data_IF_108631628995
#
_entry.id   IF_108631628995
#
_cell.length_a   1.000
_cell.length_b   1.000
_cell.length_c   1.000
_cell.angle_alpha   90.00
_cell.angle_beta   90.00
_cell.angle_gamma   90.00
#
_symmetry.space_group_name_H-M   'P 1'
#
loop_
_entity.id
_entity.type
_entity.pdbx_description
1 polymer ?
#
# COMPACT_ATOMS: atom_id res chain seq x y z
N UNK A 1 19.99 -14.97 9.24
CA UNK A 1 19.81 -14.34 8.41
C UNK A 1 18.76 -13.05 8.82
N UNK A 2 19.60 -12.57 9.34
CA UNK A 2 19.45 -10.89 9.98
C UNK A 2 19.25 -9.75 9.02
N UNK A 3 20.07 -9.42 8.17
CA UNK A 3 20.58 -8.40 7.72
C UNK A 3 19.71 -8.25 6.12
N UNK A 4 19.57 -9.00 5.32
CA UNK A 4 19.09 -8.91 3.94
C UNK A 4 17.24 -8.38 4.18
N UNK A 5 16.51 -8.71 5.58
CA UNK A 5 15.61 -8.01 5.56
C UNK A 5 15.04 -6.60 6.21
N UNK A 6 16.31 -5.98 6.68
CA UNK A 6 16.71 -4.84 6.96
C UNK A 6 17.12 -3.76 5.90
N UNK A 7 17.90 -4.62 4.64
CA UNK A 7 17.94 -3.76 3.94
C UNK A 7 17.24 -3.45 2.40
N UNK A 8 16.06 -4.68 2.43
CA UNK A 8 14.55 -4.58 1.59
C UNK A 8 14.02 -3.53 2.27
N UNK A 9 13.57 -3.19 3.47
CA UNK A 9 13.20 -2.00 4.28
C UNK A 9 13.52 -0.51 4.18
N UNK A 10 14.74 -0.28 4.22
CA UNK A 10 15.97 0.74 3.56
C UNK A 10 15.38 1.07 2.23
N UNK A 11 15.44 0.04 1.64
CA UNK A 11 15.38 0.73 -0.09
C UNK A 11 14.20 0.79 -0.32
N UNK A 12 12.93 0.10 0.22
CA UNK A 12 11.23 0.28 -0.06
C UNK A 12 11.17 2.01 0.61
N UNK A 13 11.51 2.02 1.98
CA UNK A 13 11.51 3.42 2.60
C UNK A 13 12.08 4.45 1.63
N UNK A 14 13.13 4.45 1.05
CA UNK A 14 13.93 5.43 0.24
C UNK A 14 12.89 5.68 -1.13
N UNK A 15 12.52 4.53 -1.48
CA UNK A 15 11.32 5.00 -3.07
C UNK A 15 10.26 5.10 -2.62
N UNK A 16 9.74 5.03 -1.45
CA UNK A 16 8.20 6.01 -0.68
C UNK A 16 8.75 7.34 -0.47
N UNK A 17 9.85 7.59 -0.11
CA UNK A 17 10.35 8.92 0.12
C UNK A 17 10.17 9.70 -1.38
N UNK A 18 10.84 8.85 -2.44
CA UNK A 18 11.49 9.85 -3.84
C UNK A 18 10.32 9.50 -4.32
N UNK A 19 9.07 8.71 -3.86
CA UNK A 19 7.21 8.88 -4.47
C UNK A 19 6.81 10.37 -3.68
N UNK A 20 6.84 10.09 -2.41
CA UNK A 20 6.33 11.11 -2.10
C UNK A 20 6.71 12.47 -2.16
N UNK A 21 8.22 13.01 -2.69
CA UNK A 21 8.21 14.21 -3.25
C UNK A 21 8.22 14.43 -4.62
N UNK A 22 8.07 13.48 -5.54
CA UNK A 22 7.28 13.49 -6.91
C UNK A 22 6.35 14.02 -6.69
N UNK A 23 5.39 13.57 -5.87
CA UNK A 23 3.55 13.58 -5.20
C UNK A 23 3.57 14.81 -5.16
N UNK A 24 4.60 15.72 -4.45
CA UNK A 24 3.88 17.24 -3.72
C UNK A 24 4.46 17.70 -4.61
N UNK A 25 5.44 17.69 -5.92
CA UNK A 25 5.88 18.37 -7.20
C UNK A 25 4.49 18.29 -8.04
N UNK A 26 3.66 17.23 -8.11
CA UNK A 26 2.74 17.18 -8.77
C UNK A 26 1.73 17.80 -8.60
N UNK A 27 1.81 18.17 -6.76
CA UNK A 27 0.21 19.14 -6.51
C UNK A 27 0.46 20.33 -6.55
N UNK A 28 1.75 20.94 -6.71
CA UNK A 28 2.12 21.96 -6.29
C UNK A 28 2.56 22.56 -8.33
N UNK A 29 2.62 22.09 -9.13
CA UNK A 29 2.52 22.25 -10.44
C UNK A 29 1.23 22.42 -10.82
N UNK A 30 0.49 21.36 -10.51
CA UNK A 30 -1.34 21.14 -10.69
C UNK A 30 -1.66 22.58 -10.31
N UNK A 31 -1.37 23.43 -9.26
CA UNK A 31 -1.89 24.26 -7.79
C UNK A 31 -1.81 25.74 -8.94
N UNK A 32 -0.57 26.06 -9.31
CA UNK A 32 0.40 26.71 -10.13
C UNK A 32 -0.66 26.74 -11.59
N UNK A 33 -1.15 25.57 -12.06
CA UNK A 33 -1.57 25.66 -13.42
C UNK A 33 -2.86 26.17 -13.27
N UNK A 34 -3.90 25.52 -12.16
CA UNK A 34 -5.28 25.83 -11.93
C UNK A 34 -5.42 27.59 -11.18
N UNK A 35 -4.59 28.14 -10.77
CA UNK A 35 -4.10 29.40 -10.21
C UNK A 35 -4.61 30.48 -11.65
N UNK A 36 -3.91 30.07 -12.59
CA UNK A 36 -3.56 30.32 -14.02
C UNK A 36 -4.70 31.71 -14.29
N UNK A 37 -5.29 32.72 -14.07
CA UNK A 37 -6.23 33.28 -14.50
C UNK A 37 -5.69 33.70 -16.10
N UNK A 38 -6.29 32.97 -16.98
CA UNK A 38 -6.34 32.84 -18.63
C UNK A 38 -6.20 31.93 -19.17
N UNK A 39 -5.40 30.81 -18.50
CA UNK A 39 -5.62 29.39 -18.66
C UNK A 39 -7.17 28.68 -19.71
N UNK A 40 -6.68 28.04 -20.58
CA UNK A 40 -8.03 27.63 -21.60
C UNK A 40 -8.36 26.82 -20.99
N UNK A 41 -9.57 26.38 -21.09
CA UNK A 41 -10.56 24.90 -20.83
C UNK A 41 -9.65 23.57 -20.60
N UNK A 42 -8.86 23.36 -21.65
CA UNK A 42 -7.94 22.45 -21.69
C UNK A 42 -6.53 22.40 -20.70
N UNK A 43 -6.11 23.57 -20.19
CA UNK A 43 -5.61 23.71 -18.97
C UNK A 43 -5.86 23.68 -17.44
N UNK A 44 -7.19 23.76 -17.54
CA UNK A 44 -7.77 23.68 -16.34
C UNK A 44 -8.15 22.06 -15.82
N UNK A 45 -8.65 21.06 -16.84
CA UNK A 45 -9.01 20.05 -16.97
C UNK A 45 -7.67 19.43 -16.63
N UNK A 46 -6.60 19.13 -17.51
CA UNK A 46 -4.81 18.90 -16.75
C UNK A 46 -4.19 19.40 -15.40
N UNK A 47 -4.80 20.28 -15.02
CA UNK A 47 -4.27 20.84 -13.83
C UNK A 47 -5.41 20.13 -12.95
N UNK A 48 -6.61 19.90 -12.99
CA UNK A 48 -7.40 18.77 -12.02
C UNK A 48 -6.89 17.77 -11.77
N UNK A 49 -6.11 16.86 -13.55
CA UNK A 49 -5.66 15.47 -13.43
C UNK A 49 -4.17 15.33 -12.59
N UNK A 50 -3.89 16.54 -13.11
CA UNK A 50 -2.26 16.63 -11.79
C UNK A 50 -2.52 16.48 -10.37
N UNK A 51 -3.41 17.21 -9.87
CA UNK A 51 -3.64 17.28 -8.64
C UNK A 51 -4.20 15.82 -8.06
N UNK A 52 -5.29 15.48 -8.95
CA UNK A 52 -5.60 14.20 -8.75
C UNK A 52 -4.88 13.03 -8.49
N UNK A 53 -4.11 13.04 -9.54
CA UNK A 53 -2.81 12.06 -9.23
C UNK A 53 -1.54 12.08 -8.20
N UNK A 54 -1.29 13.52 -8.12
CA UNK A 54 -0.24 14.13 -7.12
C UNK A 54 -0.86 13.96 -5.47
N UNK A 55 -2.51 13.83 -5.19
CA UNK A 55 -3.11 13.39 -3.95
C UNK A 55 -3.02 11.71 -4.39
N UNK A 56 -2.86 10.98 -4.90
CA UNK A 56 -3.35 9.73 -4.89
C UNK A 56 -1.54 9.53 -4.94
N UNK A 57 -0.72 9.73 -5.49
CA UNK A 57 0.77 9.38 -5.50
C UNK A 57 1.11 9.25 -3.94
N UNK A 58 0.88 10.65 -3.03
CA UNK A 58 0.87 11.53 -1.82
C UNK A 58 0.32 10.31 -0.90
N UNK A 59 -0.82 9.48 -0.69
CA UNK A 59 -1.68 8.90 -0.20
C UNK A 59 -0.82 7.46 0.25
N UNK A 60 -0.50 6.94 -1.34
CA UNK A 60 0.38 5.72 -1.57
C UNK A 60 1.26 5.44 -0.65
N UNK A 61 2.12 6.70 -0.90
CA UNK A 61 3.26 7.00 -0.48
C UNK A 61 3.61 7.01 1.02
N UNK A 62 2.64 7.81 1.73
CA UNK A 62 2.35 8.41 3.15
C UNK A 62 1.93 6.57 4.44
N UNK A 63 0.99 6.02 2.95
CA UNK A 63 0.45 4.54 4.02
C UNK A 63 2.09 3.46 3.55
N UNK A 64 2.73 3.89 2.91
CA UNK A 64 4.63 2.54 2.40
C UNK A 64 5.22 3.46 3.35
N UNK A 65 5.47 5.01 3.28
CA UNK A 65 6.15 5.63 4.73
C UNK A 65 6.00 5.15 6.15
N UNK A 66 4.37 5.16 6.47
CA UNK A 66 4.01 4.70 7.80
C UNK A 66 4.06 3.10 8.27
N UNK A 67 4.30 2.26 6.88
CA UNK A 67 4.09 0.96 7.02
C UNK A 67 5.51 0.30 7.33
N UNK A 68 6.56 1.35 6.74
CA UNK A 68 7.95 0.92 7.00
C UNK A 68 8.54 1.61 8.11
N UNK A 69 7.76 2.58 8.47
CA UNK A 69 8.06 3.39 10.08
C UNK A 69 7.41 2.77 11.40
N UNK A 70 6.23 2.71 11.18
CA UNK A 70 5.64 2.26 12.45
C UNK A 70 5.80 0.96 12.81
N UNK A 71 6.37 0.77 13.57
CA UNK A 71 6.05 -1.01 14.27
C UNK A 71 4.67 -1.23 14.97
N UNK A 72 3.36 -0.19 14.74
CA UNK A 72 1.92 -0.04 14.78
C UNK A 72 1.07 -0.59 13.60
N UNK A 73 0.26 -1.47 13.89
CA UNK A 73 -0.92 -2.04 13.61
C UNK A 73 -1.70 -1.19 12.34
N UNK A 74 -1.04 -0.48 11.60
CA UNK A 74 -1.49 -0.38 10.20
C UNK A 74 -1.71 -1.33 9.01
N UNK A 75 -1.03 -2.48 9.89
CA UNK A 75 -0.91 -4.09 9.09
C UNK A 75 -1.78 -4.74 10.01
N UNK A 76 -2.87 -4.66 11.02
CA UNK A 76 -3.98 -5.22 11.61
C UNK A 76 -4.99 -5.65 11.07
N UNK A 77 -5.17 -5.63 9.81
CA UNK A 77 -6.37 -6.61 9.30
C UNK A 77 -6.81 -7.55 9.77
N UNK A 78 -5.43 -8.66 9.66
CA UNK A 78 -5.21 -10.13 10.42
C UNK A 78 -5.52 -10.43 11.14
N UNK A 79 -6.21 -9.18 12.32
CA UNK A 79 -6.71 -9.44 13.58
C UNK A 79 -7.61 -9.92 13.99
N UNK A 80 -8.37 -9.96 13.12
CA UNK A 80 -10.04 -9.90 13.24
C UNK A 80 -10.70 -11.57 13.41
N UNK A 81 -9.78 -12.25 12.89
CA UNK A 81 -9.56 -13.85 12.97
C UNK A 81 -9.55 -14.74 14.22
N UNK A 82 -9.69 -15.81 14.54
CA UNK A 82 -8.94 -16.78 15.17
C UNK A 82 -9.21 -17.99 14.70
N UNK A 83 -7.79 -18.57 14.57
CA UNK A 83 -7.59 -19.72 13.84
C UNK A 83 -7.37 -19.88 12.18
N UNK A 84 -6.74 -20.78 11.70
CA UNK A 84 -6.36 -20.61 10.21
C UNK A 84 -7.64 -21.46 9.51
N UNK A 85 -8.27 -22.52 10.25
CA UNK A 85 -9.69 -23.18 9.64
C UNK A 85 -10.59 -23.05 10.77
N UNK A 86 -10.33 -23.54 11.61
CA UNK A 86 -11.17 -23.41 12.57
C UNK A 86 -10.63 -23.23 14.27
N UNK A 87 -11.47 -22.63 15.00
CA UNK A 87 -10.87 -22.15 16.51
C UNK A 87 -9.86 -23.22 17.21
N UNK A 88 -10.57 -24.72 16.82
CA UNK A 88 -9.83 -25.37 17.43
C UNK A 88 -8.36 -25.88 16.93
N UNK A 89 -7.95 -25.25 16.50
CA UNK A 89 -6.38 -25.26 15.22
C UNK A 89 -5.68 -25.24 17.12
N UNK A 90 -6.10 -24.18 18.06
CA UNK A 90 -5.01 -24.23 18.88
C UNK A 90 -5.47 -24.97 20.44
N UNK A 91 -6.30 -26.59 19.83
CA UNK A 91 -6.58 -27.40 21.33
C UNK A 91 -4.73 -28.35 20.61
N UNK A 92 -4.32 -28.34 19.17
CA UNK A 92 -3.08 -28.61 18.73
C UNK A 92 -1.77 -28.65 19.47
N UNK A 93 -1.80 -27.34 20.18
CA UNK A 93 -0.77 -26.37 20.96
C UNK A 93 -1.24 -27.02 22.49
N UNK A 94 -0.19 -27.34 23.36
CA UNK A 94 -0.07 -27.95 24.33
C UNK A 94 -0.14 -26.59 25.29
N UNK A 95 0.00 -25.10 25.11
CA UNK A 95 -0.13 -24.22 25.45
C UNK A 95 -1.70 -23.79 25.69
N UNK A 96 -2.93 -23.92 25.06
CA UNK A 96 -3.93 -23.81 24.72
C UNK A 96 -4.92 -25.16 24.78
N UNK A 97 -4.44 -25.81 25.18
CA UNK A 97 -5.29 -27.07 25.89
C UNK A 97 -6.67 -26.82 26.55
N UNK A 98 -7.66 -27.79 26.37
CA UNK A 98 -8.91 -27.33 27.08
C UNK A 98 -9.75 -26.11 26.60
N UNK A 99 -9.97 -25.37 25.61
CA UNK A 99 -10.57 -24.33 25.26
C UNK A 99 -10.01 -23.18 25.21
N UNK A 100 -8.71 -22.90 25.63
CA UNK A 100 -7.74 -21.42 25.99
C UNK A 100 -7.36 -20.95 24.98
N UNK A 101 -8.05 -19.61 24.75
CA UNK A 101 -6.99 -18.89 23.30
C UNK A 101 -6.66 -17.84 23.55
N UNK A 102 -4.92 -17.85 22.55
CA UNK A 102 -4.35 -16.36 22.48
C UNK A 102 -5.24 -14.76 22.59
N UNK A 103 -4.87 -14.23 23.65
CA UNK A 103 -5.44 -12.50 23.74
C UNK A 103 -6.07 -11.87 21.95
N UNK A 104 -5.11 -12.46 20.97
CA UNK A 104 -5.22 -11.96 19.69
C UNK A 104 -6.38 -12.42 19.04
N UNK A 105 -6.64 -13.44 19.90
CA UNK A 105 -8.17 -14.25 19.13
C UNK A 105 -9.75 -13.75 19.95
N UNK A 106 -9.43 -13.18 21.02
CA UNK A 106 -10.35 -12.45 22.13
C UNK A 106 -10.83 -11.22 21.06
N UNK A 107 -12.08 -11.29 20.98
CA UNK A 107 -13.10 -9.91 20.20
C UNK A 107 -13.01 -8.46 21.49
N UNK A 108 -13.07 -9.20 22.45
CA UNK A 108 -12.85 -7.84 23.69
C UNK A 108 -11.68 -8.09 24.95
N UNK A 109 -10.77 -7.56 24.02
CA UNK A 109 -10.16 -7.67 24.96
C UNK A 109 -9.47 -6.11 25.39
N UNK A 110 -9.77 -6.76 26.96
CA UNK A 110 -9.60 -5.19 27.73
C UNK A 110 -7.79 -5.64 28.29
N UNK A 111 -6.80 -4.61 28.67
CA UNK A 111 -5.45 -4.85 28.77
C UNK A 111 -5.06 -5.86 29.84
N UNK A 112 -6.33 -6.32 30.78
CA UNK A 112 -6.25 -6.96 32.05
C UNK A 112 -6.61 -8.42 31.88
N UNK A 113 -7.71 -9.19 30.27
CA UNK A 113 -7.98 -10.22 30.00
C UNK A 113 -6.63 -11.30 29.39
N UNK A 114 -6.63 -11.82 30.46
CA UNK A 114 -5.19 -13.06 30.20
C UNK A 114 -5.25 -13.96 29.18
N UNK A 115 -6.54 -14.39 28.96
CA UNK A 115 -7.49 -15.39 27.99
C UNK A 115 -8.78 -15.47 27.86
N UNK A 116 -9.26 -15.81 26.40
CA UNK A 116 -10.74 -16.29 26.39
C UNK A 116 -10.75 -17.69 26.10
N UNK A 117 -12.17 -18.10 26.02
CA UNK A 117 -12.29 -19.62 26.05
C UNK A 117 -13.58 -19.91 25.12
N UNK A 118 -13.38 -21.04 24.53
CA UNK A 118 -14.52 -21.23 23.55
C UNK A 118 -15.79 -21.81 23.83
N UNK A 119 -15.77 -22.23 25.19
CA UNK A 119 -17.20 -21.92 26.08
C UNK A 119 -17.95 -20.83 26.05
N UNK A 120 -17.66 -19.79 25.71
CA UNK A 120 -18.41 -18.06 25.29
C UNK A 120 -18.30 -17.68 24.21
N UNK A 121 -19.18 -17.65 23.32
CA UNK A 121 -19.75 -17.51 22.19
C UNK A 121 -19.25 -16.30 21.40
N UNK A 122 -19.42 -15.22 22.55
CA UNK A 122 -18.99 -13.87 22.51
C UNK A 122 -17.85 -13.06 22.78
N UNK A 123 -17.10 -14.23 23.09
CA UNK A 123 -15.59 -13.57 23.88
C UNK A 123 -14.24 -13.86 22.48
N UNK A 124 -14.50 -13.95 21.20
CA UNK A 124 -13.98 -14.66 20.25
C UNK A 124 -14.08 -14.10 18.73
N UNK A 125 -12.95 -13.88 17.80
CA UNK A 125 -13.45 -13.55 16.68
C UNK A 125 -13.53 -14.67 15.96
N UNK A 126 -14.88 -14.98 15.35
CA UNK A 126 -15.63 -16.08 14.62
C UNK A 126 -15.45 -15.93 13.29
N UNK A 127 -14.54 -15.31 12.72
CA UNK A 127 -13.71 -15.83 11.30
C UNK A 127 -12.54 -16.20 11.51
N UNK A 128 -12.27 -17.31 10.55
CA UNK A 128 -11.25 -17.79 10.18
C UNK A 128 -10.21 -17.22 9.40
N UNK A 129 -9.22 -17.17 9.35
CA UNK A 129 -8.16 -16.33 9.07
C UNK A 129 -7.66 -16.94 7.52
N UNK A 130 -7.83 -17.74 6.91
CA UNK A 130 -8.03 -18.39 5.63
C UNK A 130 -8.44 -17.28 4.46
N UNK A 131 -10.02 -16.91 5.46
CA UNK A 131 -10.64 -16.35 4.34
C UNK A 131 -10.50 -14.47 4.54
N UNK A 132 -9.98 -14.53 5.81
CA UNK A 132 -9.47 -12.93 5.62
C UNK A 132 -8.07 -12.56 4.82
N UNK A 133 -7.38 -13.68 5.07
CA UNK A 133 -6.45 -13.72 4.42
C UNK A 133 -6.06 -13.89 2.71
N UNK A 134 -7.22 -14.33 2.26
CA UNK A 134 -7.74 -14.67 0.47
C UNK A 134 -8.16 -13.34 0.12
N UNK A 135 -9.24 -12.73 0.86
CA UNK A 135 -9.93 -11.43 0.69
C UNK A 135 -9.04 -10.17 0.66
N UNK A 136 -7.51 -9.96 1.85
CA UNK A 136 -6.87 -9.03 1.75
C UNK A 136 -5.53 -9.18 0.52
N UNK A 137 -5.60 -10.49 0.16
CA UNK A 137 -4.14 -10.72 -0.87
C UNK A 137 -5.10 -10.43 -2.08
N UNK A 138 -6.19 -10.90 -2.32
CA UNK A 138 -7.14 -10.55 -3.50
C UNK A 138 -6.94 -8.93 -3.85
N UNK A 139 -7.47 -8.21 -2.71
CA UNK A 139 -7.63 -6.85 -2.75
C UNK A 139 -6.01 -6.32 -3.35
N UNK A 140 -5.11 -6.54 -2.32
CA UNK A 140 -4.36 -5.95 -2.82
C UNK A 140 -3.80 -6.40 -4.23
N UNK A 141 -3.74 -7.93 -4.56
CA UNK A 141 -3.54 -7.70 -6.43
C UNK A 141 -4.32 -7.29 -6.78
N UNK A 142 -5.11 -7.25 -7.00
CA UNK A 142 -6.30 -6.25 -8.05
C UNK A 142 -5.72 -4.86 -7.84
N UNK A 143 -5.81 -4.32 -6.46
CA UNK A 143 -5.29 -2.80 -7.14
C UNK A 143 -3.97 -2.90 -6.92
N UNK A 144 -3.12 -3.60 -6.55
CA UNK A 144 -1.61 -3.25 -7.12
C UNK A 144 -1.51 -3.44 -8.73
N UNK A 145 -1.88 -4.60 -8.92
CA UNK A 145 -1.73 -4.96 -10.33
C UNK A 145 -2.12 -3.91 -11.73
N UNK A 146 -3.28 -3.53 -10.78
CA UNK A 146 -3.78 -1.76 -11.68
C UNK A 146 -2.51 -1.27 -12.12
N UNK A 147 -2.01 -0.23 -11.05
CA UNK A 147 -1.61 0.62 -10.80
C UNK A 147 -0.24 0.01 -11.56
N UNK A 148 -0.02 -0.97 -11.19
CA UNK A 148 1.89 -1.28 -12.33
C UNK A 148 1.63 -1.59 -13.49
N UNK A 149 0.14 -1.93 -13.82
CA UNK A 149 0.26 -2.01 -15.58
C UNK A 149 -0.02 -0.88 -16.33
N UNK A 150 -0.43 0.12 -15.18
CA UNK A 150 -0.86 1.62 -15.99
C UNK A 150 0.43 2.34 -15.75
N UNK A 151 1.47 2.28 -14.91
CA UNK A 151 2.81 2.62 -14.84
C UNK A 151 3.68 2.08 -15.81
N UNK A 152 3.63 0.62 -16.18
CA UNK A 152 4.60 0.23 -17.11
C UNK A 152 4.58 0.51 -18.29
N UNK A 153 2.94 0.60 -18.47
CA UNK A 153 2.85 1.24 -19.78
C UNK A 153 3.21 2.39 -20.41
N UNK A 154 3.17 3.76 -18.85
CA UNK A 154 3.73 5.12 -19.32
C UNK A 154 4.87 5.43 -19.43
N UNK A 155 5.58 4.28 -18.83
CA UNK A 155 7.02 4.22 -18.57
C UNK A 155 7.46 4.02 -20.10
N UNK A 156 7.04 3.12 -20.52
CA UNK A 156 7.79 2.46 -21.61
C UNK A 156 6.72 3.69 -23.03
N UNK A 157 5.99 4.13 -22.76
CA UNK A 157 5.71 5.23 -23.86
C UNK A 157 6.69 6.34 -23.43
N UNK A 158 7.13 7.07 -22.24
CA UNK A 158 7.94 7.34 -21.80
C UNK A 158 9.50 7.67 -22.89
N UNK A 159 10.01 6.38 -22.89
CA UNK A 159 10.81 5.64 -23.02
C UNK A 159 11.16 5.86 -24.87
N UNK A 160 10.13 6.04 -25.40
CA UNK A 160 9.91 5.94 -26.92
C UNK A 160 9.95 7.46 -27.14
N UNK A 161 9.28 7.91 -26.77
CA UNK A 161 9.18 9.29 -26.98
C UNK A 161 10.62 10.11 -26.82
N UNK A 162 11.12 9.47 -25.75
CA UNK A 162 12.68 10.32 -25.55
C UNK A 162 14.12 9.75 -26.38
N UNK A 163 13.43 8.57 -26.68
CA UNK A 163 14.35 8.00 -28.24
C UNK A 163 14.10 8.55 -29.26
N UNK A 164 13.21 9.33 -29.74
CA UNK A 164 12.75 9.81 -30.97
C UNK A 164 13.23 11.13 -31.44
N UNK A 165 12.70 12.03 -29.64
CA UNK A 165 13.38 13.32 -29.17
C UNK A 165 14.87 13.54 -29.81
N UNK A 166 15.83 12.61 -28.95
CA UNK A 166 16.47 12.12 -29.33
C UNK A 166 17.72 12.35 -30.62
N UNK A 167 17.25 11.51 -31.37
CA UNK A 167 17.19 10.90 -33.09
C UNK A 167 16.58 12.09 -33.69
N UNK A 168 15.64 13.50 -33.37
CA UNK A 168 14.94 14.68 -34.28
C UNK A 168 16.78 15.94 -33.66
N UNK A 169 17.06 15.36 -32.40
CA UNK A 169 17.83 16.59 -31.98
C UNK A 169 19.11 16.42 -32.79
N UNK A 170 19.89 14.99 -32.91
CA UNK A 170 21.12 14.78 -33.36
C UNK A 170 20.79 15.16 -35.20
N UNK A 171 19.75 15.05 -35.80
CA UNK A 171 19.50 15.59 -37.01
C UNK A 171 19.52 17.15 -37.47
N UNK A 172 19.35 18.15 -36.28
CA UNK A 172 19.51 18.99 -36.42
C UNK A 172 21.15 19.78 -36.43
N UNK A 173 21.69 19.43 -35.53
CA UNK A 173 22.90 19.42 -34.63
C UNK A 173 23.67 18.70 -36.23
N UNK A 174 23.90 17.81 -37.05
CA UNK A 174 24.40 17.48 -37.95
C UNK A 174 23.47 17.45 -39.11
N UNK A 175 23.23 18.80 -39.81
CA UNK A 175 22.85 19.10 -41.13
C UNK A 175 24.17 18.36 -42.13
N UNK A 176 23.73 17.26 -42.99
CA UNK A 176 24.15 16.87 -43.72
C UNK A 176 23.44 17.07 -45.24
#
# INVERSE_FOLDING_TARGET
MSGSVKCLQVFVALLCIVQFVLGIVFLILGGMAYNKSGAGLNAHSAAIFLLAVGCFIVLVALFGLCGAIAKNSCLLIVTQCCGYDDVKDWESNPNFKGGKLPISCCSNSTFTATACSTTSSDGYHQMVCRDVIEIVLKGMLYGFGIIAAITAIALFLTLLLASILTSQIRKEYNPV
#
